data_IF_229407412823
#
_entry.id   IF_229407412823
#
_cell.length_a   1.000
_cell.length_b   1.000
_cell.length_c   1.000
_cell.angle_alpha   90.00
_cell.angle_beta   90.00
_cell.angle_gamma   90.00
#
_symmetry.space_group_name_H-M   'P 1'
#
loop_
_entity.id
_entity.type
_entity.pdbx_description
1 polymer ?
#
# COMPACT_ATOMS: atom_id res chain seq x y z
N UNK A 1 10.50 0.73 30.02
CA UNK A 1 9.73 0.73 28.49
C UNK A 1 8.61 2.27 29.30
N UNK A 2 8.70 3.63 28.70
CA UNK A 2 8.54 5.07 29.39
C UNK A 2 6.51 4.78 29.14
N UNK A 3 5.82 5.57 29.82
CA UNK A 3 4.82 6.03 30.22
C UNK A 3 3.93 6.47 29.11
N UNK A 4 3.12 5.50 28.60
CA UNK A 4 1.66 5.63 27.59
C UNK A 4 1.73 7.35 27.64
N UNK A 5 2.22 7.98 27.03
CA UNK A 5 1.47 9.68 26.91
C UNK A 5 -0.04 9.45 26.32
N UNK A 6 -0.96 9.44 27.19
CA UNK A 6 -2.16 9.54 26.54
C UNK A 6 -2.62 10.86 25.53
N UNK A 7 -2.23 10.85 24.75
CA UNK A 7 -2.74 12.51 24.21
C UNK A 7 -4.19 12.36 23.58
N UNK A 8 -5.04 13.31 24.27
CA UNK A 8 -6.33 14.16 24.07
C UNK A 8 -5.81 13.74 22.17
N UNK A 9 -7.13 13.08 21.31
CA UNK A 9 -7.50 13.10 19.79
C UNK A 9 -6.93 14.28 19.61
N UNK A 10 -7.40 15.16 20.21
CA UNK A 10 -7.65 17.13 19.50
C UNK A 10 -6.36 17.82 19.55
N UNK A 11 -5.40 17.19 20.54
CA UNK A 11 -3.89 17.04 20.39
C UNK A 11 -3.02 16.66 19.21
N UNK A 12 -3.73 16.11 18.46
CA UNK A 12 -2.94 14.93 17.34
C UNK A 12 -3.66 15.91 15.63
N UNK A 13 -2.36 16.34 15.27
CA UNK A 13 -2.81 16.65 13.82
C UNK A 13 -2.53 15.60 12.52
N UNK A 14 -3.38 14.45 12.41
CA UNK A 14 -2.90 13.46 11.61
C UNK A 14 -2.98 13.97 9.91
N UNK A 15 -1.96 13.96 9.46
CA UNK A 15 -1.76 13.44 8.28
C UNK A 15 -1.17 12.60 7.61
N UNK A 16 -1.77 12.47 6.30
CA UNK A 16 -1.92 11.06 5.84
C UNK A 16 -1.21 11.26 4.25
N UNK A 17 -0.18 10.68 4.41
CA UNK A 17 0.58 10.63 2.26
C UNK A 17 -0.14 9.69 1.56
N UNK A 18 -0.54 9.82 0.53
CA UNK A 18 -1.75 8.80 -0.25
C UNK A 18 -0.86 9.36 -1.98
N UNK A 19 -1.09 7.93 -2.38
CA UNK A 19 -1.25 7.73 -3.55
C UNK A 19 -1.78 8.29 -4.89
N UNK A 20 -3.55 8.56 -3.99
CA UNK A 20 -4.61 8.25 -4.86
C UNK A 20 -5.10 10.24 -4.29
N UNK A 21 -6.01 10.83 -5.16
CA UNK A 21 -6.69 11.98 -4.84
C UNK A 21 -7.94 11.73 -4.11
N UNK A 22 -8.91 10.62 -4.51
CA UNK A 22 -9.73 10.10 -3.52
C UNK A 22 -9.83 10.43 -2.28
N UNK A 23 -8.52 9.91 -1.59
CA UNK A 23 -8.17 10.02 -0.10
C UNK A 23 -8.55 11.60 0.25
N UNK A 24 -8.31 12.67 -0.37
CA UNK A 24 -9.04 13.76 -0.18
C UNK A 24 -10.11 13.73 0.02
N UNK A 25 -10.91 13.71 -0.86
CA UNK A 25 -12.18 13.52 -0.94
C UNK A 25 -12.75 12.91 0.16
N UNK A 26 -12.34 11.73 0.58
CA UNK A 26 -12.71 11.11 1.34
C UNK A 26 -12.43 11.98 2.74
N UNK A 27 -11.27 11.95 2.91
CA UNK A 27 -11.08 12.53 4.66
C UNK A 27 -12.13 14.27 4.59
N UNK A 28 -12.38 14.46 3.61
CA UNK A 28 -13.15 15.89 3.26
C UNK A 28 -14.84 15.74 4.41
N UNK A 29 -14.96 14.85 4.19
CA UNK A 29 -16.59 14.39 4.22
C UNK A 29 -16.69 14.25 5.63
N UNK A 30 -18.04 14.77 5.92
CA UNK A 30 -18.44 15.19 7.21
C UNK A 30 -18.83 13.84 7.91
N UNK A 31 -18.85 12.69 7.26
CA UNK A 31 -19.37 11.31 8.02
C UNK A 31 -17.73 11.36 8.79
N UNK A 32 -16.56 11.38 8.06
CA UNK A 32 -15.62 11.37 9.29
C UNK A 32 -14.96 12.40 10.29
N UNK A 33 -16.51 13.46 10.69
CA UNK A 33 -15.38 13.96 11.60
C UNK A 33 -16.70 13.70 12.61
N UNK A 34 -15.92 13.66 13.83
CA UNK A 34 -16.68 13.33 14.88
C UNK A 34 -16.43 14.07 15.88
N UNK A 35 -17.98 14.54 16.56
CA UNK A 35 -17.94 15.21 17.76
C UNK A 35 -16.97 14.99 18.86
N UNK A 36 -16.40 15.89 19.19
CA UNK A 36 -15.33 16.14 20.59
C UNK A 36 -13.64 15.66 20.42
N UNK A 37 -13.91 14.88 18.76
CA UNK A 37 -12.52 14.64 18.36
C UNK A 37 -11.90 14.83 17.52
N UNK A 38 -12.88 15.56 16.34
CA UNK A 38 -12.54 16.39 14.94
C UNK A 38 -12.18 14.96 14.05
N UNK A 39 -11.66 15.50 12.91
CA UNK A 39 -11.34 14.92 11.31
C UNK A 39 -10.94 13.51 12.28
N UNK A 40 -10.96 12.28 11.17
CA UNK A 40 -10.31 11.14 11.14
C UNK A 40 -8.99 11.67 10.55
N UNK A 41 -8.78 12.19 9.46
CA UNK A 41 -7.58 12.68 8.77
C UNK A 41 -7.63 14.10 8.78
N UNK A 42 -7.01 14.93 8.92
CA UNK A 42 -6.56 16.64 9.29
C UNK A 42 -6.08 17.04 7.37
N UNK A 43 -4.91 16.61 6.98
CA UNK A 43 -4.59 16.48 6.13
C UNK A 43 -4.38 15.22 5.37
N UNK A 44 -4.49 15.51 3.91
CA UNK A 44 -3.96 14.49 2.97
C UNK A 44 -3.15 14.97 2.06
N UNK A 45 -1.84 14.69 2.12
CA UNK A 45 -0.89 14.59 0.95
C UNK A 45 -0.61 13.80 -0.42
N UNK A 46 -0.59 14.11 -1.59
CA UNK A 46 -0.35 13.25 -2.69
C UNK A 46 1.00 13.32 -2.56
N UNK A 47 1.65 11.63 -3.16
CA UNK A 47 3.06 11.52 -3.14
C UNK A 47 3.73 12.81 -4.13
N UNK A 48 2.74 13.51 -5.22
CA UNK A 48 3.20 14.35 -5.61
C UNK A 48 3.37 15.92 -4.78
N UNK A 49 2.73 16.06 -3.91
CA UNK A 49 2.76 17.13 -3.26
C UNK A 49 3.79 17.26 -2.31
N UNK A 50 4.22 15.57 -1.68
CA UNK A 50 5.32 15.80 -1.04
C UNK A 50 6.27 15.68 -1.21
N UNK A 51 6.27 15.38 -2.60
CA UNK A 51 7.42 15.45 -3.74
C UNK A 51 8.05 16.97 -3.82
N UNK A 52 6.79 18.14 -3.92
CA UNK A 52 7.13 19.38 -4.29
C UNK A 52 7.62 20.03 -3.50
N UNK A 53 6.94 19.76 -1.68
CA UNK A 53 7.65 20.32 -0.76
C UNK A 53 9.04 19.54 -0.56
N UNK A 54 9.44 18.54 -0.73
CA UNK A 54 10.84 18.15 -0.38
C UNK A 54 11.60 18.93 -1.27
N UNK A 55 11.13 19.32 -2.75
CA UNK A 55 11.80 20.04 -3.62
C UNK A 55 12.69 21.41 -3.12
N UNK A 56 11.12 21.93 -2.71
CA UNK A 56 11.30 23.55 -2.42
C UNK A 56 12.07 23.40 -1.04
N UNK A 57 11.83 22.55 -0.02
CA UNK A 57 13.12 22.80 1.57
C UNK A 57 14.42 22.57 0.79
N UNK A 58 14.30 21.33 -0.27
CA UNK A 58 16.07 21.50 -1.22
C UNK A 58 16.26 22.78 -1.54
N UNK A 59 15.40 22.99 -2.23
CA UNK A 59 15.98 24.33 -3.57
C UNK A 59 15.98 25.58 -2.51
N UNK A 60 15.42 25.84 -1.14
CA UNK A 60 15.67 26.94 -0.35
C UNK A 60 17.50 26.47 0.43
N UNK A 61 17.70 25.11 0.74
CA UNK A 61 18.99 25.18 0.67
C UNK A 61 20.03 25.11 -0.25
N UNK A 62 19.47 24.74 -1.96
CA UNK A 62 20.33 25.22 -3.03
C UNK A 62 20.25 26.11 -3.65
N UNK A 63 20.14 27.68 -3.18
CA UNK A 63 20.17 29.10 -3.54
C UNK A 63 21.38 29.56 -4.17
N UNK A 64 22.69 28.62 -4.83
CA UNK A 64 23.56 28.72 -5.42
C UNK A 64 23.63 27.75 -7.13
N UNK A 65 23.14 28.95 -7.85
CA UNK A 65 23.36 29.09 -9.43
C UNK A 65 23.19 27.02 -9.98
N UNK A 66 21.78 26.95 -10.66
CA UNK A 66 21.54 25.89 -11.43
C UNK A 66 21.83 25.88 -12.70
N UNK A 67 22.13 25.01 -13.57
CA UNK A 67 22.42 24.77 -15.10
C UNK A 67 21.18 24.17 -15.50
N UNK A 68 20.80 24.00 -16.73
CA UNK A 68 19.57 23.28 -16.91
C UNK A 68 19.58 22.46 -17.42
N UNK A 69 18.82 21.32 -17.25
CA UNK A 69 18.75 19.70 -17.86
C UNK A 69 18.42 19.41 -19.32
N UNK A 70 19.65 18.86 -20.23
CA UNK A 70 19.18 17.81 -21.13
C UNK A 70 20.82 16.98 -20.96
N UNK A 71 20.09 15.32 -21.36
CA UNK A 71 20.71 14.48 -22.34
C UNK A 71 21.56 13.44 -20.84
N UNK A 72 20.86 12.37 -20.98
CA UNK A 72 20.99 10.91 -20.88
C UNK A 72 22.36 10.32 -20.42
N UNK A 73 22.46 10.09 -19.17
CA UNK A 73 23.82 9.27 -18.55
C UNK A 73 23.35 7.44 -18.70
N UNK A 74 24.45 7.01 -19.72
CA UNK A 74 25.04 5.68 -19.96
C UNK A 74 25.88 5.11 -18.72
N UNK A 75 25.21 4.13 -17.95
CA UNK A 75 26.50 3.24 -16.57
C UNK A 75 27.17 2.67 -17.49
N UNK A 76 28.84 2.79 -16.82
CA UNK A 76 29.55 1.69 -16.39
C UNK A 76 30.01 2.24 -15.23
N UNK A 77 31.07 0.86 -14.53
CA UNK A 77 31.40 0.69 -13.08
C UNK A 77 32.78 1.19 -12.85
N UNK A 78 32.87 1.41 -11.74
CA UNK A 78 34.23 1.96 -11.29
C UNK A 78 34.34 3.04 -10.31
N UNK A 79 34.38 2.86 -9.14
CA UNK A 79 34.34 3.65 -7.99
C UNK A 79 35.51 4.73 -8.25
N UNK A 80 34.87 6.08 -7.80
CA UNK A 80 36.05 7.32 -7.62
C UNK A 80 35.11 8.41 -6.81
N UNK A 81 35.51 8.99 -5.82
CA UNK A 81 35.21 10.06 -4.64
C UNK A 81 33.98 10.92 -5.12
N UNK A 82 32.78 10.39 -4.33
CA UNK A 82 32.32 11.95 -4.56
C UNK A 82 32.62 13.55 -4.02
N UNK A 83 32.48 14.11 -5.66
CA UNK A 83 32.89 15.37 -5.28
C UNK A 83 31.91 16.26 -4.90
N UNK A 84 32.65 16.91 -3.32
CA UNK A 84 31.64 17.95 -2.46
C UNK A 84 31.01 19.11 -3.18
N UNK A 85 31.46 19.04 -5.00
CA UNK A 85 30.60 20.40 -5.28
C UNK A 85 29.59 19.57 -6.58
N UNK A 86 28.93 18.35 -6.03
CA UNK A 86 28.32 17.48 -7.19
C UNK A 86 26.22 17.49 -6.26
N UNK A 87 25.97 17.74 -7.53
CA UNK A 87 24.15 18.14 -7.49
C UNK A 87 24.03 16.27 -7.34
N UNK A 88 23.52 16.26 -5.87
CA UNK A 88 22.34 14.93 -5.84
C UNK A 88 21.06 15.54 -5.61
N UNK A 89 20.48 15.56 -6.56
CA UNK A 89 18.55 15.22 -6.42
C UNK A 89 18.13 14.92 -4.87
N UNK A 90 16.75 15.38 -4.13
CA UNK A 90 16.60 14.37 -3.26
C UNK A 90 16.44 12.57 -3.61
N UNK A 91 16.32 12.46 -5.03
CA UNK A 91 16.17 11.33 -5.24
C UNK A 91 17.69 10.27 -5.76
N UNK A 92 18.41 11.55 -5.83
CA UNK A 92 20.37 11.03 -5.65
C UNK A 92 20.65 10.91 -4.15
N UNK A 93 20.35 11.99 -3.37
CA UNK A 93 20.46 11.66 -1.71
C UNK A 93 20.18 10.48 -1.65
N UNK A 94 18.80 10.21 -1.45
CA UNK A 94 17.80 8.83 -1.00
C UNK A 94 18.60 7.70 -1.75
N UNK A 95 19.17 7.67 -2.95
CA UNK A 95 19.15 6.32 -3.55
C UNK A 95 20.69 6.35 -3.31
N UNK A 96 21.41 7.44 -2.87
CA UNK A 96 22.76 7.39 -2.05
C UNK A 96 22.78 6.76 -0.61
N UNK A 97 21.81 6.74 -0.20
CA UNK A 97 21.41 5.97 1.49
C UNK A 97 21.70 4.64 1.05
N UNK A 98 22.48 3.83 2.03
CA UNK A 98 22.50 2.94 2.13
C UNK A 98 20.73 1.74 2.41
N UNK A 99 20.76 0.97 2.48
CA UNK A 99 19.62 0.12 2.54
C UNK A 99 19.42 -0.03 3.34
N UNK A 100 18.29 0.53 4.24
CA UNK A 100 19.17 0.17 5.98
C UNK A 100 18.93 -0.94 6.68
N UNK A 101 19.89 -1.93 7.00
CA UNK A 101 19.80 -3.78 6.93
C UNK A 101 18.97 -3.39 8.48
N UNK A 102 18.54 -3.11 9.30
CA UNK A 102 17.84 -3.54 10.01
C UNK A 102 16.46 -2.89 10.55
N UNK A 103 15.60 -3.99 11.44
CA UNK A 103 14.57 -3.43 11.84
C UNK A 103 14.38 -2.07 12.26
N UNK A 104 13.25 -1.29 11.98
CA UNK A 104 13.11 0.10 12.11
C UNK A 104 13.46 0.52 13.37
N UNK A 105 14.32 0.73 13.81
CA UNK A 105 14.77 1.42 15.32
C UNK A 105 14.42 2.76 15.59
N UNK A 106 14.20 3.99 14.37
CA UNK A 106 13.98 5.29 14.98
C UNK A 106 12.39 5.49 14.90
N UNK A 107 12.04 6.17 15.72
CA UNK A 107 10.55 6.38 15.72
C UNK A 107 9.48 6.89 14.72
N UNK A 108 10.26 7.48 14.18
CA UNK A 108 9.71 8.03 12.43
C UNK A 108 8.89 6.88 11.64
N UNK A 109 10.11 6.01 11.53
CA UNK A 109 10.11 4.82 10.70
C UNK A 109 9.29 3.60 11.35
N UNK A 110 9.14 3.60 12.54
CA UNK A 110 8.29 3.14 13.52
C UNK A 110 6.85 3.76 13.18
N UNK A 111 6.82 5.07 13.26
CA UNK A 111 5.52 5.55 12.50
C UNK A 111 5.06 5.57 11.38
N UNK A 112 5.74 5.43 10.48
CA UNK A 112 5.40 4.82 8.94
C UNK A 112 5.18 3.64 8.71
N UNK A 113 5.38 2.82 9.34
CA UNK A 113 4.83 1.09 9.18
C UNK A 113 4.63 0.87 10.23
N UNK A 114 3.09 -0.06 9.87
CA UNK A 114 2.89 -0.91 11.24
C UNK A 114 3.58 -2.14 11.19
N UNK A 115 3.58 -1.83 13.11
CA UNK A 115 4.94 -2.84 13.57
C UNK A 115 4.07 -3.80 14.37
N UNK A 116 4.69 -4.81 15.22
CA UNK A 116 3.70 -5.50 16.46
C UNK A 116 3.93 -4.26 16.88
N UNK A 117 3.11 -5.16 18.14
CA UNK A 117 3.32 -4.09 19.47
C UNK A 117 4.52 -4.08 20.64
N UNK A 118 5.50 -5.41 19.71
CA UNK A 118 7.06 -5.01 20.21
C UNK A 118 7.67 -4.17 19.73
N UNK A 119 7.80 -4.19 18.39
CA UNK A 119 8.50 -3.38 17.39
C UNK A 119 9.90 -3.72 16.61
N UNK A 120 9.38 -5.53 16.43
CA UNK A 120 10.73 -6.17 16.02
C UNK A 120 10.11 -7.07 15.08
N UNK A 121 8.72 -7.10 14.31
CA UNK A 121 8.03 -7.21 13.38
C UNK A 121 6.99 -6.33 12.72
N UNK A 122 7.25 -6.59 11.51
CA UNK A 122 6.04 -5.67 10.37
C UNK A 122 4.75 -6.37 10.24
N UNK A 123 3.79 -5.57 10.69
CA UNK A 123 2.69 -6.28 10.98
C UNK A 123 1.72 -5.23 9.63
N UNK A 124 1.86 -5.54 8.57
CA UNK A 124 0.88 -5.17 7.47
C UNK A 124 -0.23 -6.21 7.56
N UNK A 125 -1.65 -5.85 6.75
CA UNK A 125 -2.58 -7.22 6.72
C UNK A 125 -1.84 -8.25 5.32
N UNK A 126 -1.42 -7.73 5.01
CA UNK A 126 -0.32 -8.81 3.96
C UNK A 126 1.44 -8.44 3.31
N UNK A 127 1.65 -9.32 4.07
CA UNK A 127 3.39 -9.08 3.76
C UNK A 127 3.51 -9.65 2.22
N UNK A 128 2.59 -9.98 1.12
CA UNK A 128 2.88 -10.32 0.34
C UNK A 128 2.68 -9.58 -1.00
N UNK A 129 1.80 -8.08 -0.88
CA UNK A 129 1.39 -7.58 -1.67
C UNK A 129 1.60 -6.03 -1.91
N UNK A 130 3.17 -5.64 -2.23
CA UNK A 130 3.36 -4.56 -2.51
C UNK A 130 2.66 -3.35 -2.80
N UNK A 131 1.55 -3.22 -3.37
CA UNK A 131 0.26 -2.34 -3.30
C UNK A 131 -1.24 -2.55 -2.88
N UNK A 132 -1.68 -2.17 -3.15
CA UNK A 132 -3.74 -1.89 -2.79
C UNK A 132 -3.77 -3.70 -3.18
N UNK A 133 -4.27 -4.35 -2.63
CA UNK A 133 -4.46 -5.52 -3.26
C UNK A 133 -4.48 -7.03 -2.50
N UNK A 134 -4.47 -6.77 -0.95
CA UNK A 134 -4.46 -7.89 -0.19
C UNK A 134 -5.12 -7.77 1.19
N UNK A 135 -6.30 -7.23 0.65
CA UNK A 135 -7.46 -7.51 2.01
C UNK A 135 -8.46 -8.72 1.25
N UNK A 136 -8.20 -8.94 -0.33
CA UNK A 136 -8.88 -10.47 -0.67
C UNK A 136 -8.40 -11.59 -0.61
N UNK A 137 -6.99 -11.79 -0.78
CA UNK A 137 -6.00 -12.85 -0.40
C UNK A 137 -5.82 -13.23 1.76
N UNK A 138 -5.70 -12.21 2.26
CA UNK A 138 -6.11 -12.16 3.79
C UNK A 138 -8.10 -12.82 3.98
N UNK A 139 -8.74 -12.19 3.59
CA UNK A 139 -9.87 -12.95 3.54
C UNK A 139 -10.14 -13.85 3.35
N UNK A 140 -9.34 -14.08 1.88
CA UNK A 140 -9.93 -15.37 1.58
C UNK A 140 -8.88 -16.63 2.21
N UNK A 141 -7.89 -16.56 2.84
CA UNK A 141 -6.94 -17.47 3.77
C UNK A 141 -7.81 -17.33 5.07
N UNK A 142 -8.20 -16.55 5.62
CA UNK A 142 -9.19 -16.42 6.77
C UNK A 142 -10.25 -16.95 6.99
N UNK A 143 -11.08 -16.92 5.61
CA UNK A 143 -12.11 -17.85 5.25
C UNK A 143 -12.40 -19.32 5.31
N UNK A 144 -10.89 -19.46 4.22
CA UNK A 144 -10.84 -20.85 4.20
C UNK A 144 -10.77 -21.75 5.55
N UNK A 145 -9.60 -21.09 6.10
CA UNK A 145 -9.50 -21.90 7.73
C UNK A 145 -10.83 -21.66 8.28
N UNK A 146 -11.74 -20.45 8.28
CA UNK A 146 -12.75 -21.03 9.77
C UNK A 146 -14.02 -21.23 9.31
N UNK A 147 -14.22 -21.21 7.70
CA UNK A 147 -15.31 -22.22 7.02
C UNK A 147 -15.27 -23.35 6.79
N UNK A 148 -13.77 -23.81 6.42
CA UNK A 148 -13.74 -25.09 6.04
C UNK A 148 -12.40 -25.49 6.48
N UNK A 149 -11.89 -25.24 7.59
CA UNK A 149 -10.52 -25.88 8.25
C UNK A 149 -9.46 -25.98 7.55
N UNK A 150 -8.96 -25.60 6.43
CA UNK A 150 -8.41 -25.02 5.34
C UNK A 150 -7.02 -24.26 5.86
N UNK A 151 -5.85 -24.46 6.01
CA UNK A 151 -4.92 -23.63 6.05
C UNK A 151 -4.15 -23.44 5.04
N UNK A 152 -3.89 -22.01 4.56
CA UNK A 152 -3.47 -21.44 3.42
C UNK A 152 -2.62 -20.32 3.96
N UNK A 153 -1.71 -20.44 5.49
CA UNK A 153 -1.38 -19.39 6.05
C UNK A 153 0.03 -19.68 5.68
N UNK A 154 0.37 -20.44 5.62
CA UNK A 154 1.64 -21.27 5.78
C UNK A 154 2.39 -21.76 4.18
N UNK A 155 1.34 -21.57 3.25
CA UNK A 155 1.05 -22.41 2.35
C UNK A 155 2.41 -21.40 1.06
N UNK A 156 2.35 -22.07 -0.38
CA UNK A 156 2.72 -21.18 -1.07
C UNK A 156 2.07 -20.02 -1.35
N UNK A 157 2.46 -19.57 -2.39
CA UNK A 157 1.93 -18.29 -3.05
C UNK A 157 0.39 -18.45 -3.21
N UNK A 158 -0.75 -17.47 -3.28
CA UNK A 158 -2.01 -18.46 -4.01
C UNK A 158 -2.41 -17.92 -5.39
N UNK A 159 -2.25 -18.64 -6.45
CA UNK A 159 -2.72 -18.81 -7.54
C UNK A 159 -3.57 -18.21 -8.01
N UNK A 160 -3.81 -16.88 -8.63
CA UNK A 160 -5.53 -16.37 -9.06
C UNK A 160 -5.40 -16.77 -10.44
N UNK A 161 -6.54 -17.28 -11.33
CA UNK A 161 -6.18 -17.74 -12.17
C UNK A 161 -6.91 -15.99 -12.89
N UNK A 162 -5.69 -15.92 -13.25
CA UNK A 162 -5.61 -14.33 -14.32
C UNK A 162 -6.44 -14.87 -15.36
N UNK A 163 -7.26 -13.95 -16.33
CA UNK A 163 -7.83 -13.62 -17.83
C UNK A 163 -6.77 -13.05 -18.58
N UNK A 164 -7.77 -12.84 -19.98
CA UNK A 164 -6.74 -12.22 -20.61
C UNK A 164 -6.56 -10.90 -20.26
N UNK A 165 -7.11 -10.49 -19.26
CA UNK A 165 -7.11 -9.20 -18.56
C UNK A 165 -6.66 -9.78 -17.07
N UNK A 166 -5.43 -9.12 -16.70
CA UNK A 166 -4.31 -9.11 -15.22
C UNK A 166 -5.36 -8.19 -14.24
N UNK A 167 -5.91 -7.25 -14.33
CA UNK A 167 -6.68 -6.81 -13.57
C UNK A 167 -8.03 -7.12 -13.07
N UNK A 168 -8.27 -8.46 -13.51
CA UNK A 168 -9.99 -9.60 -13.28
C UNK A 168 -8.93 -10.70 -12.84
N UNK A 169 -8.99 -10.85 -11.85
CA UNK A 169 -8.70 -12.20 -11.48
C UNK A 169 -9.25 -12.87 -10.48
N UNK A 170 -9.50 -13.94 -10.58
CA UNK A 170 -10.21 -15.02 -9.41
C UNK A 170 -9.64 -16.03 -8.77
N UNK A 171 -10.09 -16.60 -7.67
CA UNK A 171 -9.61 -17.44 -6.64
C UNK A 171 -10.64 -18.07 -6.59
N UNK A 172 -10.25 -20.05 -6.51
CA UNK A 172 -11.21 -20.60 -5.95
C UNK A 172 -11.06 -21.57 -5.16
N UNK A 173 -11.57 -22.27 -3.64
CA UNK A 173 -10.90 -22.71 -2.49
C UNK A 173 -10.38 -24.03 -3.03
N UNK A 174 -11.16 -25.03 -4.66
CA UNK A 174 -11.04 -26.10 -4.56
C UNK A 174 -9.57 -26.07 -6.21
N UNK A 175 -8.62 -25.09 -5.78
CA UNK A 175 -7.60 -25.05 -6.84
C UNK A 175 -6.63 -24.60 -5.60
N UNK A 176 -6.80 -24.47 -4.72
CA UNK A 176 -5.58 -24.69 -3.48
C UNK A 176 -5.87 -25.14 -2.77
N UNK A 177 -7.10 -25.77 -2.00
CA UNK A 177 -6.83 -26.56 -1.05
C UNK A 177 -6.81 -27.96 -1.50
N UNK A 178 -6.26 -29.08 -0.56
CA UNK A 178 -5.54 -30.21 -0.94
C UNK A 178 -6.75 -31.19 -1.49
N UNK A 179 -6.11 -31.92 -2.39
CA UNK A 179 -6.95 -32.79 -3.04
C UNK A 179 -8.01 -33.64 -2.42
N UNK A 180 -7.67 -34.19 -1.08
CA UNK A 180 -8.40 -34.95 -0.37
C UNK A 180 -9.66 -34.65 0.34
N UNK A 181 -9.66 -33.04 0.21
CA UNK A 181 -10.97 -32.10 0.49
C UNK A 181 -12.04 -32.21 -0.24
N UNK A 182 -13.12 -32.55 0.38
CA UNK A 182 -14.49 -32.66 -0.24
C UNK A 182 -14.55 -31.28 -1.04
N UNK A 183 -15.74 -31.29 -2.03
CA UNK A 183 -15.68 -29.78 -3.10
C UNK A 183 -16.41 -28.80 -2.05
N UNK A 184 -15.42 -27.61 -1.96
CA UNK A 184 -16.00 -26.63 -1.43
C UNK A 184 -16.92 -25.35 -2.43
N UNK A 185 -17.61 -24.46 -1.82
CA UNK A 185 -18.08 -23.07 -2.02
C UNK A 185 -17.68 -22.13 -2.00
N UNK A 186 -15.95 -21.16 -2.21
CA UNK A 186 -15.79 -20.41 -1.43
C UNK A 186 -15.06 -19.69 -3.08
N UNK A 187 -15.28 -18.88 -3.94
CA UNK A 187 -14.98 -17.97 -4.65
C UNK A 187 -14.65 -16.70 -4.67
N UNK A 188 -13.63 -15.97 -4.83
CA UNK A 188 -12.92 -14.21 -4.54
C UNK A 188 -12.77 -14.25 -6.08
N UNK A 189 -12.82 -12.85 -6.13
CA UNK A 189 -12.07 -11.96 -7.17
C UNK A 189 -11.50 -10.55 -7.27
N UNK A 190 -10.26 -10.29 -7.85
CA UNK A 190 -10.04 -9.00 -7.21
C UNK A 190 -10.06 -8.38 -9.08
N UNK A 191 -10.87 -7.38 -9.20
CA UNK A 191 -11.21 -6.38 -10.03
C UNK A 191 -10.88 -4.88 -9.99
N UNK A 192 -9.55 -4.77 -10.61
CA UNK A 192 -9.11 -3.56 -10.72
C UNK A 192 -9.68 -2.88 -12.09
N UNK A 193 -9.86 -1.22 -11.88
CA UNK A 193 -10.22 -0.16 -12.98
C UNK A 193 -11.63 -0.43 -13.38
N UNK A 194 -12.22 0.90 -13.11
CA UNK A 194 -13.47 1.03 -13.99
C UNK A 194 -13.98 0.18 -14.48
N UNK A 195 -13.22 -0.65 -15.64
CA UNK A 195 -14.20 -1.21 -16.80
C UNK A 195 -14.51 -2.48 -16.18
N UNK A 196 -13.60 -3.52 -15.46
CA UNK A 196 -14.01 -4.58 -14.48
C UNK A 196 -14.97 -4.64 -13.45
N UNK A 197 -14.83 -2.95 -12.91
CA UNK A 197 -15.81 -2.78 -11.93
C UNK A 197 -17.56 -3.34 -12.43
N UNK A 198 -17.75 -2.12 -13.76
CA UNK A 198 -18.57 -2.41 -14.79
C UNK A 198 -19.16 -3.61 -14.89
N UNK A 199 -18.08 -4.40 -15.50
CA UNK A 199 -18.38 -5.67 -16.17
C UNK A 199 -19.08 -6.39 -15.06
N UNK A 200 -18.13 -6.64 -13.64
CA UNK A 200 -18.98 -7.07 -12.44
C UNK A 200 -20.21 -6.96 -12.03
N UNK A 201 -20.16 -5.62 -12.14
CA UNK A 201 -21.56 -5.33 -12.05
C UNK A 201 -22.85 -5.85 -12.38
N UNK A 202 -22.80 -5.87 -13.99
CA UNK A 202 -23.58 -6.05 -14.51
C UNK A 202 -23.89 -7.68 -14.82
N UNK A 203 -22.82 -8.09 -14.35
CA UNK A 203 -22.99 -10.33 -14.07
C UNK A 203 -24.00 -10.09 -12.50
N UNK A 204 -23.73 -9.15 -11.55
CA UNK A 204 -24.44 -9.53 -10.16
C UNK A 204 -25.75 -8.58 -10.45
N UNK A 205 -26.21 -8.06 -11.38
CA UNK A 205 -27.40 -7.55 -11.63
C UNK A 205 -27.86 -8.62 -12.49
N UNK A 206 -27.70 -9.27 -13.13
CA UNK A 206 -28.40 -9.90 -13.93
C UNK A 206 -28.69 -11.41 -13.39
N UNK A 207 -27.70 -11.43 -11.86
CA UNK A 207 -28.09 -12.55 -10.98
C UNK A 207 -27.09 -14.05 -11.72
N UNK A 208 -25.96 -13.66 -12.71
CA UNK A 208 -24.62 -14.40 -13.32
C UNK A 208 -23.59 -13.90 -12.72
N UNK A 209 -23.52 -14.50 -11.27
CA UNK A 209 -22.16 -13.83 -10.82
C UNK A 209 -22.17 -14.61 -9.84
N UNK A 210 -20.95 -15.84 -9.92
CA UNK A 210 -20.92 -16.91 -8.95
C UNK A 210 -19.50 -16.85 -8.05
N UNK A 211 -19.12 -15.85 -7.79
CA UNK A 211 -18.51 -15.00 -7.06
C UNK A 211 -18.84 -14.49 -5.43
N UNK A 212 -18.21 -15.32 -4.82
CA UNK A 212 -18.80 -15.08 -3.16
C UNK A 212 -18.32 -13.51 -2.58
N UNK A 213 -16.62 -13.07 -3.02
CA UNK A 213 -16.11 -11.77 -2.24
C UNK A 213 -15.49 -11.30 -3.68
N UNK A 214 -16.07 -9.77 -4.26
CA UNK A 214 -14.90 -9.30 -4.76
C UNK A 214 -14.45 -8.06 -4.11
N UNK A 215 -12.95 -7.56 -4.50
CA UNK A 215 -12.04 -6.88 -4.32
C UNK A 215 -12.16 -5.69 -5.21
N UNK A 216 -12.59 -4.49 -4.85
CA UNK A 216 -12.78 -3.20 -6.42
C UNK A 216 -11.17 -2.23 -5.74
N UNK A 217 -10.95 -1.95 -6.98
CA UNK A 217 -10.10 -0.77 -7.13
C UNK A 217 -10.43 -0.16 -8.37
N UNK A 218 -10.11 1.02 -8.02
CA UNK A 218 -10.61 2.16 -8.92
C UNK A 218 -9.50 2.04 -10.50
N UNK A 219 -8.55 2.65 -9.26
CA UNK A 219 -7.22 2.19 -10.37
C UNK A 219 -6.63 1.15 -10.32
N UNK A 220 -6.22 1.19 -12.12
CA UNK A 220 -5.98 -0.69 -12.11
C UNK A 220 -4.35 -0.90 -11.78
#
# INVERSE_FOLDING_TARGET
PSSEENFAKKEVYFVSIQPCFDKKLESSRLDFVHEGTGAEVDLVLSTTELWRLLEEQAGTVAATKRPKLSETITLEEGGEAIDPAGSASVLEYLMSLAPDAHEGVDLIERLGRSFSAAGDAFVAATDSNSGSGGYAEYLFKYAAEKLYQVDLWNGPALQYKEGRNPDLAEIDINTVAPASTAPRKLKFARAYGFRNIQSILMKVRRGNCDIDFIEIMACP
#
